data_IF_143966624718
#
_entry.id   IF_143966624718
#
_cell.length_a   1.000
_cell.length_b   1.000
_cell.length_c   1.000
_cell.angle_alpha   90.00
_cell.angle_beta   90.00
_cell.angle_gamma   90.00
#
_symmetry.space_group_name_H-M   'P 1'
#
loop_
_entity.id
_entity.type
_entity.pdbx_description
1 polymer ?
#
# COMPACT_ATOMS: atom_id res chain seq x y z
N UNK A 1 -35.84 -21.81 -14.02
CA UNK A 1 -35.74 -21.13 -13.87
C UNK A 1 -34.47 -20.35 -14.81
N UNK A 2 -34.31 -18.95 -15.22
CA UNK A 2 -33.15 -18.57 -15.83
C UNK A 2 -31.91 -17.97 -15.09
N UNK A 3 -30.87 -18.38 -15.80
CA UNK A 3 -29.37 -18.51 -14.56
C UNK A 3 -29.60 -17.19 -13.80
N UNK A 4 -29.43 -17.36 -13.01
CA UNK A 4 -29.05 -16.06 -11.65
C UNK A 4 -27.75 -15.47 -12.07
N UNK A 5 -27.94 -13.92 -12.23
CA UNK A 5 -26.67 -12.98 -13.19
C UNK A 5 -26.54 -11.69 -12.05
N UNK A 6 -24.88 -12.13 -12.19
CA UNK A 6 -24.54 -10.62 -11.03
C UNK A 6 -23.66 -10.00 -12.08
N UNK A 7 -23.76 -8.54 -11.41
CA UNK A 7 -22.85 -7.43 -11.87
C UNK A 7 -21.67 -7.50 -10.77
N UNK A 8 -20.53 -7.28 -10.97
CA UNK A 8 -19.42 -6.85 -9.90
C UNK A 8 -19.31 -5.31 -10.64
N UNK A 9 -19.06 -4.44 -9.51
CA UNK A 9 -18.62 -2.68 -10.37
C UNK A 9 -16.48 -2.93 -9.63
N UNK A 10 -16.06 -2.66 -10.09
CA UNK A 10 -14.67 -3.04 -9.90
C UNK A 10 -13.67 -4.17 -9.93
N UNK A 11 -12.56 -4.07 -10.77
CA UNK A 11 -12.12 -5.33 -10.80
C UNK A 11 -10.65 -5.30 -10.20
N UNK A 12 -10.59 -4.75 -8.98
CA UNK A 12 -9.39 -4.70 -7.52
C UNK A 12 -9.70 -6.00 -6.75
N UNK A 13 -8.98 -6.26 -5.93
CA UNK A 13 -8.84 -7.37 -5.37
C UNK A 13 -10.33 -8.16 -4.03
N UNK A 14 -10.82 -7.05 -3.97
CA UNK A 14 -12.27 -7.06 -3.36
C UNK A 14 -13.73 -7.76 -4.70
N UNK A 15 -12.98 -7.07 -5.55
CA UNK A 15 -14.56 -7.19 -7.05
C UNK A 15 -14.32 -8.62 -7.70
N UNK A 16 -12.53 -9.16 -7.53
CA UNK A 16 -12.18 -10.51 -8.61
C UNK A 16 -12.44 -11.49 -7.13
N UNK A 17 -12.09 -10.98 -5.86
CA UNK A 17 -12.71 -12.26 -5.47
C UNK A 17 -14.17 -12.70 -4.94
N UNK A 18 -14.59 -11.44 -5.28
CA UNK A 18 -16.69 -12.02 -5.51
C UNK A 18 -17.01 -12.18 -6.58
N UNK A 19 -16.16 -11.90 -7.80
CA UNK A 19 -16.62 -12.71 -8.88
C UNK A 19 -15.99 -14.37 -9.08
N UNK A 20 -14.69 -14.72 -8.58
CA UNK A 20 -14.67 -15.73 -8.26
C UNK A 20 -15.56 -16.92 -7.40
N UNK A 21 -16.03 -15.94 -6.21
CA UNK A 21 -17.24 -16.67 -5.10
C UNK A 21 -18.26 -17.16 -6.08
N UNK A 22 -18.91 -16.36 -6.56
CA UNK A 22 -20.28 -15.83 -6.98
C UNK A 22 -20.01 -17.30 -8.38
N UNK A 23 -18.94 -16.68 -8.92
CA UNK A 23 -18.57 -17.80 -10.55
C UNK A 23 -18.71 -19.04 -9.91
N UNK A 24 -17.65 -19.40 -8.91
CA UNK A 24 -17.93 -21.12 -7.98
C UNK A 24 -19.52 -21.50 -8.03
N UNK A 25 -19.90 -20.62 -7.67
CA UNK A 25 -21.50 -20.97 -7.08
C UNK A 25 -22.81 -21.14 -8.42
N UNK A 26 -21.70 -21.23 -9.50
CA UNK A 26 -22.70 -21.35 -10.24
C UNK A 26 -23.79 -19.80 -10.97
N UNK A 27 -23.25 -19.33 -10.78
CA UNK A 27 -23.68 -18.04 -11.07
C UNK A 27 -22.92 -16.75 -12.31
N UNK A 28 -24.13 -16.63 -13.24
CA UNK A 28 -23.23 -15.76 -14.21
C UNK A 28 -22.75 -14.40 -13.90
N UNK A 29 -21.59 -14.04 -13.47
CA UNK A 29 -21.14 -13.10 -13.09
C UNK A 29 -20.15 -12.22 -14.62
N UNK A 30 -20.68 -10.90 -14.44
CA UNK A 30 -19.94 -9.83 -15.47
C UNK A 30 -19.58 -9.10 -14.49
N UNK A 31 -17.95 -8.73 -14.36
CA UNK A 31 -17.28 -7.41 -13.77
C UNK A 31 -17.68 -6.38 -15.23
N UNK A 32 -17.65 -5.27 -14.26
CA UNK A 32 -17.21 -3.38 -14.94
C UNK A 32 -16.00 -3.00 -14.46
N UNK A 33 -15.03 -3.35 -15.46
CA UNK A 33 -13.55 -1.93 -14.42
C UNK A 33 -13.39 -0.55 -15.38
N UNK A 34 -13.17 0.40 -14.91
CA UNK A 34 -13.08 1.60 -15.57
C UNK A 34 -11.92 1.24 -16.44
N UNK A 35 -10.73 1.22 -15.29
CA UNK A 35 -9.56 1.27 -16.36
C UNK A 35 -9.22 -0.28 -17.48
N UNK A 36 -8.39 0.20 -18.22
CA UNK A 36 -7.72 -0.88 -18.83
C UNK A 36 -6.85 -2.24 -18.53
N UNK A 37 -7.12 -1.98 -17.31
CA UNK A 37 -6.68 -3.40 -16.16
C UNK A 37 -7.16 -3.59 -15.58
N UNK A 38 -6.90 -4.81 -14.43
CA UNK A 38 -7.50 -5.38 -13.00
C UNK A 38 -6.22 -4.66 -12.09
N UNK A 39 -6.43 -5.23 -10.69
CA UNK A 39 -5.55 -4.83 -9.87
C UNK A 39 -5.84 -3.40 -8.63
N UNK A 40 -6.78 -3.38 -9.25
CA UNK A 40 -7.59 -1.43 -8.27
C UNK A 40 -6.00 -1.02 -7.96
N UNK A 41 -5.73 -1.04 -6.47
CA UNK A 41 -4.54 -0.45 -5.79
C UNK A 41 -3.04 -1.15 -5.87
N UNK A 42 -3.31 -2.64 -6.34
CA UNK A 42 -2.29 -3.56 -7.21
C UNK A 42 -1.97 -2.89 -8.26
N UNK A 43 -0.83 -2.79 -8.64
CA UNK A 43 -0.18 -2.36 -9.83
C UNK A 43 1.16 -2.36 -10.29
N UNK A 44 1.36 -3.81 -10.68
CA UNK A 44 3.03 -4.39 -10.74
C UNK A 44 3.33 -3.83 -12.39
N UNK A 45 4.21 -2.98 -12.28
CA UNK A 45 4.90 -2.41 -13.57
C UNK A 45 6.17 -3.50 -13.82
N UNK A 46 6.77 -3.67 -15.26
CA UNK A 46 7.62 -4.99 -15.29
C UNK A 46 8.73 -3.88 -16.18
N UNK A 47 8.42 -3.06 -16.58
CA UNK A 47 9.02 -1.94 -17.50
C UNK A 47 10.30 -1.15 -17.15
N UNK A 48 9.96 -0.39 -15.60
CA UNK A 48 11.11 0.54 -15.09
C UNK A 48 12.38 -0.38 -14.92
N UNK A 49 12.49 -1.83 -14.24
CA UNK A 49 13.33 -2.53 -13.70
C UNK A 49 13.60 -3.68 -14.21
N UNK A 50 14.87 -4.41 -13.63
CA UNK A 50 14.79 -6.10 -14.30
C UNK A 50 14.07 -6.78 -13.71
N UNK A 51 13.07 -6.54 -12.63
CA UNK A 51 12.44 -7.40 -11.54
C UNK A 51 11.64 -6.53 -11.15
N UNK A 52 10.03 -6.96 -11.72
CA UNK A 52 8.72 -6.59 -11.28
C UNK A 52 8.77 -5.26 -9.92
N UNK A 53 7.92 -4.22 -10.23
CA UNK A 53 7.90 -3.22 -9.12
C UNK A 53 6.47 -3.08 -8.91
N UNK A 54 6.35 -3.35 -7.92
CA UNK A 54 4.62 -2.68 -6.80
C UNK A 54 4.39 -1.17 -7.06
N UNK A 55 3.92 -0.50 -7.71
CA UNK A 55 3.50 1.16 -7.75
C UNK A 55 2.51 1.34 -6.81
N UNK A 56 1.73 0.11 -6.35
CA UNK A 56 0.83 0.28 -5.49
C UNK A 56 1.10 -0.72 -4.59
N UNK A 57 0.29 -1.32 -3.66
CA UNK A 57 0.36 -2.78 -2.60
C UNK A 57 1.40 -3.56 -2.91
N UNK A 58 2.54 -3.59 -2.13
CA UNK A 58 3.81 -4.04 -2.43
C UNK A 58 3.98 -5.54 -1.17
N UNK A 59 3.44 -5.20 0.12
CA UNK A 59 3.82 -6.36 1.25
C UNK A 59 1.97 -7.08 1.59
N UNK A 60 2.50 -8.32 2.01
CA UNK A 60 1.67 -9.13 2.92
C UNK A 60 1.97 -8.77 3.94
N UNK A 61 1.11 -8.19 4.56
CA UNK A 61 1.51 -8.15 6.07
C UNK A 61 0.74 -9.35 7.25
N UNK A 62 1.13 -10.07 7.50
CA UNK A 62 0.93 -11.34 8.24
C UNK A 62 1.26 -12.44 7.92
N UNK A 63 1.71 -13.65 8.75
CA UNK A 63 1.99 -14.81 8.13
C UNK A 63 0.26 -15.44 7.89
N UNK A 64 -0.31 -15.20 8.64
CA UNK A 64 -1.74 -15.86 9.10
C UNK A 64 -3.05 -15.35 8.11
N UNK A 65 -2.78 -14.21 7.25
CA UNK A 65 -3.22 -13.69 6.19
C UNK A 65 -4.02 -14.67 4.97
N UNK A 66 -5.27 -14.42 4.38
CA UNK A 66 -5.91 -15.83 3.32
C UNK A 66 -5.00 -15.22 2.43
N UNK A 67 -4.31 -14.48 1.63
CA UNK A 67 -3.43 -13.84 0.62
C UNK A 67 -2.50 -14.99 0.68
N UNK A 68 -1.64 -15.66 1.58
CA UNK A 68 -1.14 -16.73 1.39
C UNK A 68 -1.91 -18.14 1.02
N UNK A 69 -3.10 -18.35 1.06
CA UNK A 69 -3.63 -19.22 0.64
C UNK A 69 -4.03 -18.90 -0.91
N UNK A 70 -4.57 -17.70 -1.21
CA UNK A 70 -4.64 -17.67 -2.44
C UNK A 70 -3.18 -17.65 -3.68
N UNK A 71 -2.49 -17.38 -3.08
CA UNK A 71 -1.21 -17.65 -3.68
C UNK A 71 -0.72 -19.12 -3.87
N UNK A 72 -0.90 -20.28 -2.73
CA UNK A 72 -1.14 -21.31 -2.84
C UNK A 72 -1.75 -22.17 -3.69
N UNK A 73 -3.07 -21.34 -4.24
CA UNK A 73 -4.60 -21.58 -5.11
C UNK A 73 -3.81 -21.40 -6.47
N UNK A 74 -3.07 -20.47 -6.43
CA UNK A 74 -2.87 -20.04 -7.72
C UNK A 74 -0.76 -20.49 -8.33
N UNK A 75 -0.94 -21.61 -7.06
CA UNK A 75 0.41 -22.07 -7.89
C UNK A 75 1.70 -20.96 -7.68
N UNK A 76 1.39 -19.95 -6.60
CA UNK A 76 2.57 -18.67 -6.64
C UNK A 76 3.49 -18.75 -5.23
N UNK A 77 4.33 -18.26 -4.92
CA UNK A 77 5.15 -18.24 -3.76
C UNK A 77 5.11 -17.13 -3.09
N UNK A 78 5.44 -16.35 -1.62
CA UNK A 78 5.73 -15.45 -0.97
C UNK A 78 7.01 -15.65 -0.61
N UNK A 79 7.65 -14.39 -0.14
CA UNK A 79 9.32 -14.50 0.55
C UNK A 79 9.10 -13.66 1.51
N UNK A 80 9.97 -14.18 2.82
CA UNK A 80 9.33 -12.80 4.27
C UNK A 80 10.61 -11.41 3.87
N UNK A 81 10.36 -9.94 4.09
CA UNK A 81 10.63 -9.64 4.17
C UNK A 81 11.18 -8.94 5.61
N UNK A 82 11.96 -8.72 6.19
CA UNK A 82 12.27 -8.08 7.31
C UNK A 82 12.84 -6.87 7.47
N UNK A 83 11.73 -5.69 7.29
CA UNK A 83 11.79 -4.10 7.61
C UNK A 83 12.74 -3.68 8.11
N UNK A 84 11.08 -4.25 9.68
CA UNK A 84 11.32 -2.74 10.88
C UNK A 84 12.63 -3.61 11.62
N UNK A 85 12.44 -5.12 11.58
CA UNK A 85 13.80 -5.64 12.41
C UNK A 85 15.18 -5.05 11.96
N UNK A 86 15.46 -4.77 11.21
CA UNK A 86 16.63 -3.86 10.22
C UNK A 86 17.06 -2.77 9.95
N UNK A 87 15.86 -2.00 10.70
CA UNK A 87 15.69 -0.37 10.55
C UNK A 87 16.77 0.68 10.44
N UNK A 88 17.12 1.35 9.32
CA UNK A 88 18.18 2.66 9.86
C UNK A 88 17.64 3.84 9.99
N UNK A 89 17.76 4.06 11.29
CA UNK A 89 17.10 5.39 11.24
C UNK A 89 18.05 6.79 11.44
N UNK A 90 17.70 7.57 10.13
CA UNK A 90 18.93 8.92 9.70
C UNK A 90 18.44 10.19 10.55
N UNK A 91 19.29 10.57 11.64
CA UNK A 91 19.47 11.74 12.52
C UNK A 91 19.86 13.05 12.53
N UNK A 92 19.29 13.34 11.08
CA UNK A 92 20.24 14.83 10.67
C UNK A 92 21.25 14.13 10.25
N UNK A 93 21.86 12.97 9.62
CA UNK A 93 22.93 12.54 9.10
C UNK A 93 23.21 11.38 8.79
N UNK A 94 23.66 10.47 8.43
CA UNK A 94 24.25 9.23 7.34
C UNK A 94 22.87 8.02 8.53
N UNK A 95 21.96 7.31 8.27
CA UNK A 95 21.32 6.16 8.81
C UNK A 95 22.11 5.28 9.33
N UNK A 96 21.56 4.52 10.39
CA UNK A 96 22.46 4.41 11.41
C UNK A 96 21.66 2.37 11.74
N UNK A 97 22.00 1.86 11.75
CA UNK A 97 21.06 0.61 12.64
C UNK A 97 20.93 0.66 14.01
N UNK A 98 19.90 0.01 14.66
CA UNK A 98 19.43 0.10 15.74
C UNK A 98 20.91 -0.23 16.61
N UNK A 99 21.57 -1.27 16.63
CA UNK A 99 22.79 -1.49 17.11
C UNK A 99 23.99 -0.01 17.50
N UNK A 100 23.67 0.50 16.49
CA UNK A 100 24.87 1.65 16.34
C UNK A 100 24.13 2.88 17.12
N UNK A 101 22.26 2.73 17.69
CA UNK A 101 22.40 4.06 18.43
C UNK A 101 22.68 3.73 19.81
N UNK A 102 22.90 5.14 20.26
CA UNK A 102 23.32 5.47 21.95
C UNK A 102 22.30 5.28 22.72
N UNK A 103 22.66 4.46 24.00
CA UNK A 103 21.99 3.96 24.98
C UNK A 103 20.75 5.01 25.55
N UNK A 104 20.93 5.89 25.33
CA UNK A 104 19.99 6.97 25.35
C UNK A 104 18.71 7.08 24.48
N UNK A 105 19.24 6.90 23.09
CA UNK A 105 18.28 6.60 21.90
C UNK A 105 17.45 5.65 21.86
N UNK A 106 18.08 4.22 22.62
CA UNK A 106 17.22 2.90 23.04
C UNK A 106 16.39 3.50 23.73
N UNK A 107 16.50 4.06 24.23
CA UNK A 107 15.55 4.16 25.79
C UNK A 107 14.45 5.06 25.56
N UNK A 108 14.73 6.03 24.44
CA UNK A 108 13.56 6.87 24.23
C UNK A 108 12.91 5.94 23.16
N UNK A 109 12.91 5.67 21.97
CA UNK A 109 12.87 4.65 21.26
C UNK A 109 11.62 3.39 21.80
N UNK A 110 12.04 2.82 22.41
CA UNK A 110 11.71 1.85 23.62
C UNK A 110 10.37 2.52 24.63
N UNK A 111 10.28 3.45 24.71
CA UNK A 111 9.66 4.55 25.47
C UNK A 111 8.72 4.36 24.65
N UNK A 112 8.66 5.49 23.49
CA UNK A 112 8.05 5.46 22.38
C UNK A 112 7.14 4.22 21.85
N UNK A 113 7.48 3.31 21.52
CA UNK A 113 7.06 2.08 21.10
C UNK A 113 6.41 1.47 22.37
N UNK A 114 6.44 1.31 23.74
CA UNK A 114 5.62 0.84 25.13
C UNK A 114 4.42 2.09 24.85
N UNK A 115 4.70 2.88 24.97
CA UNK A 115 3.36 3.82 24.89
C UNK A 115 2.40 3.53 23.77
N UNK A 116 2.92 3.71 22.45
CA UNK A 116 1.93 3.34 21.84
C UNK A 116 1.64 2.16 21.39
N UNK A 117 2.05 1.05 21.63
CA UNK A 117 1.60 -0.58 22.22
C UNK A 117 0.37 -0.71 23.50
N UNK A 118 0.62 0.26 24.03
CA UNK A 118 -0.44 0.63 25.46
C UNK A 118 -1.67 1.41 24.85
N UNK A 119 -2.14 2.00 23.83
CA UNK A 119 -2.98 2.37 22.78
C UNK A 119 -4.37 1.27 23.11
N UNK A 120 -3.55 -0.52 22.82
CA UNK A 120 -4.56 -1.19 22.50
C UNK A 120 -5.59 -1.81 23.75
N UNK A 121 -4.31 -1.18 24.87
CA UNK A 121 -4.97 -1.57 26.29
C UNK A 121 -6.15 -0.49 27.19
N UNK A 122 -6.33 0.57 26.36
CA UNK A 122 -6.96 1.83 26.90
C UNK A 122 -8.14 1.28 26.71
N UNK A 123 -9.16 1.93 27.61
CA UNK A 123 -10.77 2.63 27.37
C UNK A 123 -10.68 4.16 26.89
N UNK A 124 -11.33 4.20 25.19
CA UNK A 124 -11.22 5.77 24.69
C UNK A 124 -12.54 5.59 24.92
N UNK A 125 -12.96 6.92 25.68
CA UNK A 125 -14.26 7.76 26.04
C UNK A 125 -14.19 8.82 24.92
N UNK A 126 -14.05 9.95 25.02
CA UNK A 126 -13.31 10.70 23.99
C UNK A 126 -12.31 10.31 23.05
N UNK A 127 -12.47 10.55 21.94
CA UNK A 127 -11.32 10.20 21.13
C UNK A 127 -10.31 10.91 21.13
N UNK A 128 -8.90 10.84 21.05
CA UNK A 128 -7.66 11.44 20.98
C UNK A 128 -6.96 11.05 19.61
N UNK A 129 -6.47 12.76 19.15
CA UNK A 129 -5.29 12.42 18.44
C UNK A 129 -3.94 11.33 18.80
N UNK A 130 -3.19 10.98 17.94
CA UNK A 130 -1.83 10.02 18.40
C UNK A 130 -0.96 10.78 19.22
N UNK A 131 -0.93 12.05 18.35
CA UNK A 131 -0.29 13.55 18.63
C UNK A 131 -0.75 14.06 20.18
N UNK A 132 -1.82 14.07 20.40
CA UNK A 132 -1.83 14.87 21.70
C UNK A 132 -1.99 13.54 22.80
N UNK A 133 -2.16 12.39 22.68
CA UNK A 133 -2.02 11.32 23.24
C UNK A 133 -0.65 11.32 23.83
N UNK A 134 0.33 11.22 22.83
CA UNK A 134 1.78 11.16 23.00
C UNK A 134 2.59 12.64 23.70
N UNK A 135 2.21 13.61 23.59
CA UNK A 135 2.22 15.02 24.10
C UNK A 135 1.57 14.52 25.69
N UNK A 136 0.42 14.11 25.98
CA UNK A 136 -0.25 13.26 27.48
C UNK A 136 0.73 12.92 27.76
N UNK A 137 1.24 11.65 27.21
CA UNK A 137 2.29 10.89 27.90
C UNK A 137 4.09 11.59 27.79
N UNK A 138 4.02 12.33 27.68
CA UNK A 138 5.50 13.70 27.72
C UNK A 138 6.26 12.99 26.95
N UNK A 139 6.08 12.67 25.31
CA UNK A 139 6.99 13.03 24.40
C UNK A 139 7.35 13.99 24.28
N UNK A 140 8.51 14.70 23.65
CA UNK A 140 9.03 16.02 22.80
C UNK A 140 8.61 15.57 21.86
N UNK A 141 8.64 17.02 20.81
CA UNK A 141 8.66 17.37 20.40
C UNK A 141 9.42 16.09 18.79
N UNK A 142 10.36 16.42 19.38
CA UNK A 142 11.11 15.32 18.61
C UNK A 142 10.60 13.38 18.52
N UNK A 143 10.25 13.53 19.38
CA UNK A 143 9.56 11.51 19.53
C UNK A 143 7.90 11.98 18.64
N UNK A 144 7.86 13.02 18.96
CA UNK A 144 6.18 12.81 18.08
C UNK A 144 6.83 12.56 16.64
N UNK A 145 8.12 13.90 16.11
CA UNK A 145 7.92 13.82 14.80
C UNK A 145 8.59 12.08 14.35
N UNK A 146 9.40 11.17 15.28
CA UNK A 146 9.80 9.62 15.12
C UNK A 146 8.36 9.19 15.15
N UNK A 147 7.26 9.34 15.80
CA UNK A 147 6.48 8.23 15.49
C UNK A 147 5.33 8.73 14.57
N UNK A 148 5.64 10.35 14.03
CA UNK A 148 5.01 10.25 12.48
C UNK A 148 5.43 9.52 11.91
N UNK A 149 6.66 9.26 11.57
CA UNK A 149 7.33 8.73 11.06
C UNK A 149 6.80 6.87 11.16
N UNK A 150 7.29 6.32 11.98
CA UNK A 150 6.78 5.26 12.48
C UNK A 150 5.51 4.46 12.59
N UNK A 151 4.46 5.41 12.88
CA UNK A 151 3.18 5.14 12.95
C UNK A 151 1.80 5.73 12.64
N UNK A 152 2.27 6.96 12.24
CA UNK A 152 0.98 7.65 11.40
C UNK A 152 1.24 7.49 10.04
N UNK A 153 2.14 7.73 9.41
CA UNK A 153 2.49 7.63 8.33
C UNK A 153 2.56 6.23 7.18
N UNK A 154 2.33 4.90 8.19
CA UNK A 154 2.05 3.51 7.99
C UNK A 154 0.36 3.62 7.91
N UNK A 155 -0.21 4.44 8.62
CA UNK A 155 -2.00 4.43 8.17
C UNK A 155 -2.24 5.07 7.17
N UNK A 156 -1.13 6.02 6.90
CA UNK A 156 -1.66 7.50 5.74
C UNK A 156 -2.13 8.51 6.61
N UNK A 157 -1.86 8.30 7.44
CA UNK A 157 -3.08 9.35 8.21
C UNK A 157 -1.92 10.90 8.81
N UNK A 158 -2.31 12.00 9.08
CA UNK A 158 -1.70 12.86 9.81
C UNK A 158 -1.67 12.50 11.38
N UNK A 159 -0.52 12.46 12.01
CA UNK A 159 -0.52 12.37 13.74
C UNK A 159 -1.37 12.77 14.40
N UNK A 160 -1.73 14.64 13.95
CA UNK A 160 -2.48 15.36 14.63
C UNK A 160 -4.20 15.13 14.34
N UNK A 161 -4.29 13.47 13.43
CA UNK A 161 -5.86 13.76 13.23
C UNK A 161 -5.96 12.24 13.12
N UNK A 162 -4.87 10.82 13.31
CA UNK A 162 -5.20 9.45 13.40
C UNK A 162 -5.31 9.68 15.20
N UNK A 163 -6.58 9.11 15.09
CA UNK A 163 -7.71 8.80 16.39
C UNK A 163 -6.74 7.44 17.22
N UNK A 164 -7.00 7.35 18.36
CA UNK A 164 -6.23 6.50 18.97
C UNK A 164 -7.19 5.31 19.05
N UNK A 165 -8.63 5.93 19.46
CA UNK A 165 -9.67 5.12 19.30
C UNK A 165 -9.58 4.09 18.38
N UNK A 166 -9.72 4.35 16.96
CA UNK A 166 -9.41 3.58 15.80
C UNK A 166 -7.89 2.40 15.87
N UNK A 167 -7.07 3.09 16.45
CA UNK A 167 -5.76 2.63 16.34
C UNK A 167 -5.83 1.42 17.13
N UNK A 168 -6.57 1.67 18.49
CA UNK A 168 -7.00 0.43 19.16
C UNK A 168 -7.67 -0.60 18.72
N UNK A 169 -8.87 -0.17 18.39
CA UNK A 169 -9.91 -1.20 17.68
C UNK A 169 -8.86 -1.84 16.48
N UNK A 170 -8.00 -1.50 15.53
CA UNK A 170 -6.88 -2.06 14.57
C UNK A 170 -6.40 -3.04 15.73
N UNK A 171 -5.34 -2.41 16.36
CA UNK A 171 -4.27 -3.33 16.79
C UNK A 171 -5.05 -4.65 17.64
N UNK A 172 -6.49 -4.60 18.50
CA UNK A 172 -7.26 -5.53 19.00
C UNK A 172 -7.70 -6.54 17.89
N UNK A 173 -8.33 -6.56 16.46
CA UNK A 173 -8.46 -6.83 15.70
C UNK A 173 -7.71 -7.71 14.96
N UNK A 174 -6.60 -7.05 14.59
CA UNK A 174 -5.18 -7.58 14.01
C UNK A 174 -4.56 -8.78 14.28
N UNK A 175 -4.95 -10.17 13.42
CA UNK A 175 -4.86 -11.35 14.21
C UNK A 175 -3.84 -11.59 12.44
N UNK A 176 -3.49 -10.82 11.62
CA UNK A 176 -2.74 -10.81 10.81
C UNK A 176 -1.37 -11.39 11.07
N UNK A 177 -0.29 -11.25 11.94
CA UNK A 177 0.89 -12.06 12.62
C UNK A 177 1.94 -10.63 12.39
N UNK A 178 2.97 -10.70 12.24
CA UNK A 178 3.83 -9.14 12.59
C UNK A 178 4.97 -9.73 11.79
N UNK A 179 5.09 -10.84 10.85
CA UNK A 179 6.06 -11.25 9.63
C UNK A 179 5.47 -9.97 8.48
N UNK A 180 6.64 -9.47 7.21
CA UNK A 180 6.50 -9.48 6.16
C UNK A 180 6.49 -10.46 5.19
N UNK A 181 5.46 -10.27 4.50
CA UNK A 181 6.17 -10.95 2.78
C UNK A 181 5.87 -10.20 1.21
N UNK A 182 6.85 -10.25 0.16
CA UNK A 182 6.62 -10.12 -0.89
C UNK A 182 6.07 -10.87 -1.94
N UNK A 183 4.69 -11.26 -3.06
CA UNK A 183 5.06 -11.75 -4.09
C UNK A 183 6.05 -12.38 -4.85
N UNK A 184 6.36 -13.62 -4.99
CA UNK A 184 7.41 -14.21 -5.95
C UNK A 184 7.03 -13.18 -7.71
N UNK A 185 7.89 -12.67 -8.14
CA UNK A 185 7.45 -11.89 -9.18
C UNK A 185 6.25 -11.29 -9.03
N UNK A 186 5.72 -10.49 -8.23
CA UNK A 186 5.22 -9.70 -7.92
C UNK A 186 3.71 -10.03 -8.12
N UNK A 187 2.50 -8.97 -7.86
CA UNK A 187 1.13 -9.40 -7.41
C UNK A 187 0.40 -9.51 -9.07
N UNK A 188 1.30 -9.36 -9.71
CA UNK A 188 0.29 -8.92 -10.97
C UNK A 188 -0.34 -11.01 -11.41
N UNK A 189 0.72 -11.47 -11.31
CA UNK A 189 0.04 -12.79 -11.85
C UNK A 189 -1.31 -13.41 -10.77
N UNK A 190 -1.25 -12.90 -9.65
CA UNK A 190 -1.63 -13.20 -8.73
C UNK A 190 -3.63 -12.68 -9.60
N UNK A 191 -3.40 -11.82 -9.58
CA UNK A 191 -4.86 -10.55 -10.58
C UNK A 191 -5.04 -11.33 -11.44
N UNK A 192 -4.20 -11.92 -12.13
CA UNK A 192 -4.32 -12.35 -13.57
C UNK A 192 -5.08 -13.85 -13.37
N UNK A 193 -4.14 -14.54 -12.72
CA UNK A 193 -4.90 -15.79 -11.94
C UNK A 193 -6.32 -15.62 -11.37
N UNK A 194 -6.78 -14.39 -10.37
CA UNK A 194 -8.00 -14.33 -10.09
C UNK A 194 -8.99 -14.09 -11.24
N UNK A 195 -8.33 -13.01 -12.21
CA UNK A 195 -9.33 -12.77 -13.74
C UNK A 195 -9.44 -13.75 -14.20
N UNK A 196 -8.85 -15.11 -14.28
CA UNK A 196 -8.95 -16.18 -15.38
C UNK A 196 -10.26 -16.80 -15.25
N UNK A 197 -10.53 -16.71 -16.53
CA UNK A 197 -12.61 -17.28 -17.00
C UNK A 197 -13.50 -16.25 -15.84
N UNK A 198 -12.82 -15.61 -15.88
CA UNK A 198 -14.14 -14.21 -15.69
C UNK A 198 -14.29 -13.73 -16.82
N UNK A 199 -15.23 -13.25 -17.36
CA UNK A 199 -16.61 -12.02 -17.89
C UNK A 199 -16.11 -10.68 -17.79
N UNK A 200 -14.89 -10.25 -17.97
CA UNK A 200 -14.32 -9.27 -17.54
C UNK A 200 -14.37 -7.87 -18.72
N UNK A 201 -15.21 -6.82 -17.91
CA UNK A 201 -15.25 -5.72 -18.99
C UNK A 201 -14.31 -4.44 -18.99
N UNK A 202 -13.25 -4.60 -19.24
CA UNK A 202 -12.11 -2.95 -19.23
C UNK A 202 -12.76 -1.99 -19.54
N UNK A 203 -12.27 -1.15 -19.68
CA UNK A 203 -12.54 0.70 -20.12
C UNK A 203 -14.19 0.37 -19.71
N UNK A 204 -14.72 0.48 -19.48
CA UNK A 204 -16.61 0.18 -18.82
C UNK A 204 -16.87 1.12 -17.87
N UNK A 205 -16.32 2.28 -18.09
CA UNK A 205 -16.58 3.20 -16.84
C UNK A 205 -18.57 3.26 -16.42
N UNK A 206 -18.53 2.87 -15.30
CA UNK A 206 -20.35 3.36 -15.07
C UNK A 206 -20.51 4.34 -13.67
N UNK A 207 -21.22 5.19 -14.61
CA UNK A 207 -22.07 6.12 -14.06
C UNK A 207 -23.50 6.32 -13.14
N UNK A 208 -23.92 5.41 -13.63
CA UNK A 208 -25.35 5.07 -12.79
C UNK A 208 -25.72 3.77 -12.30
N UNK A 209 -26.03 3.03 -11.41
CA UNK A 209 -26.62 1.97 -10.65
C UNK A 209 -27.96 2.60 -10.32
N UNK A 210 -29.03 2.10 -11.06
CA UNK A 210 -30.48 1.80 -10.78
C UNK A 210 -31.10 0.66 -10.36
N UNK A 211 -31.52 0.44 -9.10
CA UNK A 211 -32.33 -1.04 -8.49
C UNK A 211 -33.45 -0.91 -8.25
N UNK A 212 -34.16 -1.80 -7.56
CA UNK A 212 -35.05 -2.42 -7.35
C UNK A 212 -35.65 -3.76 -7.19
N UNK A 213 -36.95 -3.88 -7.08
CA UNK A 213 -37.68 -5.52 -7.17
C UNK A 213 -37.57 -6.56 -8.07
N UNK A 214 -37.08 -5.77 -9.58
CA UNK A 214 -36.61 -5.99 -10.66
C UNK A 214 -35.62 -6.68 -11.05
N UNK A 215 -34.46 -6.75 -9.98
CA UNK A 215 -33.00 -6.20 -10.22
C UNK A 215 -32.33 -5.20 -10.34
N UNK A 216 -31.63 -5.04 -11.71
CA UNK A 216 -30.60 -4.21 -11.63
C UNK A 216 -30.05 -4.05 -12.67
N UNK A 217 -29.83 -2.42 -12.95
CA UNK A 217 -29.55 -1.37 -14.44
C UNK A 217 -28.46 -0.59 -14.13
N UNK A 218 -27.65 -0.90 -15.01
CA UNK A 218 -26.18 -0.29 -14.51
C UNK A 218 -26.14 0.26 -16.20
N UNK A 219 -25.72 1.52 -16.34
CA UNK A 219 -25.54 2.58 -17.38
C UNK A 219 -24.16 3.25 -17.27
N UNK A 220 -23.32 2.70 -18.41
CA UNK A 220 -21.96 2.66 -18.79
C UNK A 220 -21.48 3.31 -19.95
N UNK A 221 -20.25 3.85 -20.46
CA UNK A 221 -19.68 4.31 -21.65
C UNK A 221 -19.93 3.49 -22.80
N UNK A 222 -20.33 2.45 -22.23
CA UNK A 222 -20.47 1.17 -23.27
C UNK A 222 -21.92 0.13 -23.28
N UNK A 223 -22.73 1.52 -23.01
CA UNK A 223 -24.37 1.20 -22.70
C UNK A 223 -24.45 0.32 -21.58
N UNK A 224 -26.01 -0.25 -21.99
CA UNK A 224 -26.58 -0.83 -20.45
C UNK A 224 -26.24 -2.49 -20.25
N UNK A 225 -26.18 -2.51 -18.82
CA UNK A 225 -25.63 -3.54 -18.20
C UNK A 225 -27.21 -3.97 -17.68
N UNK A 226 -27.27 -5.24 -17.51
CA UNK A 226 -28.52 -5.80 -16.69
C UNK A 226 -28.73 -7.29 -15.55
N UNK A 227 -28.56 -7.30 -14.23
CA UNK A 227 -28.32 -8.54 -13.47
C UNK A 227 -29.56 -8.60 -12.48
N UNK A 228 -29.70 -9.83 -11.65
CA UNK A 228 -30.86 -9.74 -10.60
C UNK A 228 -29.74 -9.14 -9.30
N UNK A 229 -28.66 -9.01 -9.44
CA UNK A 229 -27.61 -8.69 -8.24
C UNK A 229 -26.83 -7.66 -8.66
N UNK A 230 -26.18 -6.58 -7.95
CA UNK A 230 -25.16 -5.91 -7.78
C UNK A 230 -24.06 -6.07 -7.00
N UNK A 231 -22.86 -6.00 -7.51
CA UNK A 231 -21.74 -5.92 -5.88
C UNK A 231 -21.22 -4.50 -6.24
N UNK A 232 -20.61 -3.57 -5.19
CA UNK A 232 -20.37 -2.35 -5.33
C UNK A 232 -19.18 -2.62 -4.57
N UNK A 233 -17.98 -2.99 -5.72
CA UNK A 233 -16.55 -2.70 -5.09
C UNK A 233 -15.77 -1.38 -5.40
N UNK A 234 -16.00 -0.79 -5.25
CA UNK A 234 -15.43 0.88 -5.17
C UNK A 234 -14.90 1.39 -4.62
N UNK A 235 -13.93 2.21 -4.60
CA UNK A 235 -12.93 2.61 -3.77
C UNK A 235 -14.36 3.51 -2.75
N UNK A 236 -13.96 4.22 -2.01
CA UNK A 236 -14.66 5.34 -0.92
C UNK A 236 -14.44 6.76 -1.78
N UNK A 237 -13.15 6.88 -2.16
CA UNK A 237 -13.02 8.11 -2.97
C UNK A 237 -13.87 8.43 -4.44
N UNK A 238 -14.22 6.93 -4.99
CA UNK A 238 -14.60 7.32 -6.44
C UNK A 238 -16.08 7.52 -5.44
N UNK A 239 -16.65 7.11 -5.09
CA UNK A 239 -18.10 7.35 -3.79
C UNK A 239 -18.26 8.61 -3.49
N UNK A 240 -17.21 9.12 -2.81
CA UNK A 240 -16.70 10.67 -2.64
C UNK A 240 -17.34 11.33 -3.57
N UNK A 241 -16.20 11.43 -4.98
CA UNK A 241 -16.09 12.31 -6.15
C UNK A 241 -17.71 11.84 -6.66
N UNK A 242 -18.83 11.16 -6.35
CA UNK A 242 -20.01 11.18 -6.96
C UNK A 242 -20.12 11.00 -8.00
N UNK A 243 -19.10 10.23 -8.83
CA UNK A 243 -18.68 9.67 -10.00
C UNK A 243 -20.09 8.60 -10.40
N UNK A 244 -20.42 8.23 -9.77
CA UNK A 244 -21.95 7.12 -9.46
C UNK A 244 -23.18 7.09 -9.38
N UNK A 245 -23.98 7.52 -9.68
CA UNK A 245 -25.06 7.98 -9.18
C UNK A 245 -25.78 6.77 -8.52
N UNK A 246 -26.63 6.72 -7.94
CA UNK A 246 -27.23 5.49 -6.83
C UNK A 246 -29.18 5.98 -7.06
N UNK A 247 -29.75 5.09 -7.84
CA UNK A 247 -31.42 5.39 -7.48
C UNK A 247 -31.65 4.17 -7.25
N UNK A 248 -32.54 4.05 -6.27
CA UNK A 248 -33.10 5.03 -5.39
C UNK A 248 -31.68 5.34 -4.62
N UNK A 249 -31.31 6.43 -3.72
CA UNK A 249 -30.23 7.06 -3.48
C UNK A 249 -29.69 5.85 -2.17
N UNK A 250 -28.44 5.79 -2.24
CA UNK A 250 -28.21 5.43 -0.69
C UNK A 250 -28.86 5.68 0.26
N UNK A 251 -28.98 5.00 1.49
CA UNK A 251 -29.27 5.27 2.69
C UNK A 251 -28.58 6.55 3.08
N UNK A 252 -29.13 7.54 4.45
CA UNK A 252 -28.37 8.20 5.11
C UNK A 252 -27.08 7.71 5.62
N UNK A 253 -27.54 6.87 6.43
CA UNK A 253 -26.24 6.57 7.09
C UNK A 253 -25.10 5.95 6.25
N UNK A 254 -25.09 5.18 4.81
CA UNK A 254 -23.86 5.06 3.94
C UNK A 254 -23.60 6.36 3.78
N UNK A 255 -24.32 7.34 3.76
CA UNK A 255 -23.85 8.68 2.59
C UNK A 255 -23.02 9.31 3.67
N UNK A 256 -23.07 9.34 4.78
CA UNK A 256 -22.39 9.98 6.05
C UNK A 256 -21.44 8.86 6.78
N UNK A 257 -21.48 7.70 6.36
CA UNK A 257 -20.05 7.29 6.31
C UNK A 257 -18.96 7.02 5.47
N UNK A 258 -19.66 7.55 3.94
CA UNK A 258 -18.78 8.05 2.80
C UNK A 258 -18.41 9.37 3.10
N UNK A 259 -19.08 10.09 3.65
CA UNK A 259 -18.87 11.67 4.05
C UNK A 259 -17.59 11.77 5.03
N UNK A 260 -17.87 10.91 6.19
CA UNK A 260 -17.19 10.56 7.29
C UNK A 260 -15.55 10.11 7.07
N UNK A 261 -15.54 8.94 6.21
CA UNK A 261 -14.46 8.47 5.57
C UNK A 261 -13.02 9.59 5.07
N UNK A 262 -12.09 9.70 5.80
CA UNK A 262 -10.53 10.73 5.20
C UNK A 262 -9.67 9.97 4.65
N UNK A 263 -9.53 10.64 3.49
CA UNK A 263 -8.78 9.86 2.59
C UNK A 263 -7.66 11.09 2.34
N UNK A 264 -6.33 10.60 2.90
CA UNK A 264 -5.21 10.99 2.72
C UNK A 264 -4.36 10.88 1.39
N UNK A 265 -3.94 11.64 0.95
CA UNK A 265 -2.97 11.21 -0.25
C UNK A 265 -1.39 10.61 -0.04
N UNK A 266 -1.18 10.01 -1.18
CA UNK A 266 0.17 9.05 -0.91
C UNK A 266 0.77 8.81 -2.23
N UNK A 267 2.35 9.08 -2.60
CA UNK A 267 2.59 8.98 -3.78
C UNK A 267 4.11 7.93 -2.94
N UNK A 268 3.89 7.16 -3.72
CA UNK A 268 5.36 5.50 -4.12
C UNK A 268 6.38 6.88 -5.38
N UNK A 269 7.50 6.85 -4.43
CA UNK A 269 8.52 7.30 -5.63
C UNK A 269 9.86 6.72 -5.69
N UNK A 270 10.41 6.14 -6.89
CA UNK A 270 11.37 5.38 -7.33
C UNK A 270 12.20 6.19 -8.05
N UNK A 271 13.85 5.80 -7.51
CA UNK A 271 15.01 6.33 -8.27
C UNK A 271 15.50 4.92 -8.64
N UNK A 272 16.20 4.93 -9.84
CA UNK A 272 16.65 4.11 -10.38
C UNK A 272 18.20 4.89 -10.91
N UNK A 273 19.47 4.23 -10.32
CA UNK A 273 20.93 4.55 -10.77
C UNK A 273 21.39 3.84 -11.82
N UNK A 274 22.44 3.75 -12.12
CA UNK A 274 23.55 2.98 -13.04
C UNK A 274 24.15 2.13 -11.98
N UNK A 275 24.56 2.50 -10.72
CA UNK A 275 24.41 1.31 -9.82
C UNK A 275 24.01 1.54 -8.49
N UNK A 276 24.25 0.20 -7.60
CA UNK A 276 23.58 0.40 -6.49
C UNK A 276 24.58 1.11 -5.49
N UNK A 277 24.18 2.40 -4.81
CA UNK A 277 24.53 3.63 -3.79
C UNK A 277 24.76 3.07 -2.40
N UNK A 278 24.26 2.19 -1.83
CA UNK A 278 23.55 1.63 -0.50
C UNK A 278 24.34 0.70 -0.46
N UNK A 279 24.57 -0.62 0.93
CA UNK A 279 25.18 -1.58 1.09
C UNK A 279 23.60 -2.97 1.01
N UNK A 280 24.06 -3.77 0.67
CA UNK A 280 23.08 -4.86 0.07
C UNK A 280 22.18 -5.33 0.93
N UNK A 281 22.51 -5.38 2.11
CA UNK A 281 21.67 -5.76 3.70
C UNK A 281 20.78 -4.52 3.50
N UNK A 282 20.60 -3.79 2.87
CA UNK A 282 19.52 -1.96 2.99
C UNK A 282 18.36 -2.53 3.08
N UNK A 283 17.24 -3.10 3.74
CA UNK A 283 15.82 -3.36 3.30
C UNK A 283 14.88 -2.12 3.56
N UNK A 284 15.58 -1.14 4.83
CA UNK A 284 14.83 0.16 5.25
C UNK A 284 15.59 0.71 5.97
N UNK A 285 15.04 2.23 5.44
CA UNK A 285 15.93 3.59 6.12
C UNK A 285 14.63 4.42 6.45
N UNK A 286 14.79 5.42 7.47
CA UNK A 286 13.42 6.03 7.79
C UNK A 286 14.51 7.88 8.22
N UNK A 287 13.48 8.61 8.55
CA UNK A 287 13.88 9.83 9.20
C UNK A 287 12.77 10.91 9.32
N UNK A 288 12.89 11.76 9.87
CA UNK A 288 12.00 13.09 9.93
C UNK A 288 11.68 14.08 8.54
N UNK A 289 12.70 13.93 7.72
CA UNK A 289 12.51 14.98 6.52
C UNK A 289 11.25 14.68 5.51
N UNK A 290 11.65 14.72 4.24
CA UNK A 290 10.30 14.75 2.92
C UNK A 290 9.59 13.57 2.81
N UNK A 291 10.95 12.45 2.53
CA UNK A 291 10.20 11.32 1.71
C UNK A 291 10.28 10.09 2.75
N UNK A 292 11.21 10.85 4.10
CA UNK A 292 10.79 9.65 5.53
C UNK A 292 11.37 8.47 5.45
N UNK A 293 11.20 7.50 4.37
CA UNK A 293 11.10 5.74 4.63
C UNK A 293 11.32 5.26 3.38
N UNK A 294 12.78 5.20 2.97
CA UNK A 294 13.10 4.55 1.96
C UNK A 294 13.36 2.96 1.72
N UNK A 295 13.36 2.40 0.88
CA UNK A 295 13.79 0.94 1.16
C UNK A 295 14.05 0.35 -0.33
N UNK A 296 14.70 -0.60 -0.44
CA UNK A 296 15.15 -1.59 -1.58
C UNK A 296 14.00 -2.51 -1.49
N UNK A 297 13.38 -2.31 -3.10
CA UNK A 297 12.12 -3.00 -3.73
C UNK A 297 12.46 -4.69 -3.87
N UNK A 298 14.03 -4.29 -4.45
CA UNK A 298 14.40 -5.93 -5.27
C UNK A 298 15.36 -6.65 -3.66
N UNK A 299 14.92 -5.99 -2.34
CA UNK A 299 15.50 -7.27 -1.53
C UNK A 299 14.88 -8.41 -0.98
N UNK A 300 15.66 -9.46 -1.30
CA UNK A 300 15.12 -10.86 -1.64
C UNK A 300 14.38 -11.25 -2.38
N UNK A 301 14.73 -10.28 -4.01
CA UNK A 301 14.25 -11.29 -5.03
C UNK A 301 15.67 -11.93 -5.59
N UNK A 302 15.17 -13.41 -5.36
CA UNK A 302 16.24 -14.26 -5.90
C UNK A 302 16.24 -14.10 -7.37
N UNK A 303 17.20 -14.10 -8.28
CA UNK A 303 17.31 -13.83 -9.55
C UNK A 303 16.79 -15.06 -10.51
N UNK A 304 15.95 -15.17 -10.81
CA UNK A 304 15.11 -16.65 -11.54
C UNK A 304 16.14 -17.14 -12.66
N UNK A 305 17.40 -16.91 -12.82
CA UNK A 305 18.28 -17.45 -13.46
C UNK A 305 18.50 -19.15 -13.21
N UNK A 306 18.01 -20.02 -14.18
CA UNK A 306 17.97 -21.48 -14.01
C UNK A 306 19.27 -21.92 -13.07
N UNK A 307 19.59 -22.97 -12.47
CA UNK A 307 20.49 -23.45 -11.61
C UNK A 307 21.58 -23.48 -12.35
N UNK A 308 21.87 -23.29 -13.43
CA UNK A 308 23.35 -23.47 -14.42
C UNK A 308 23.49 -21.93 -14.68
N UNK A 309 23.24 -20.62 -14.42
CA UNK A 309 23.33 -19.38 -14.32
C UNK A 309 23.67 -18.77 -13.46
N UNK A 310 23.39 -19.71 -12.21
CA UNK A 310 23.60 -18.86 -10.77
C UNK A 310 24.98 -19.07 -10.23
N UNK A 311 25.95 -19.28 -10.92
CA UNK A 311 27.31 -19.20 -10.89
C UNK A 311 27.78 -18.46 -11.67
N UNK A 312 27.30 -17.51 -12.76
CA UNK A 312 27.65 -16.23 -13.39
C UNK A 312 26.76 -15.15 -13.37
N UNK A 313 25.67 -15.04 -12.18
CA UNK A 313 25.07 -13.95 -12.13
C UNK A 313 25.10 -14.08 -10.58
N UNK A 314 25.80 -14.03 -9.44
CA UNK A 314 25.78 -13.73 -8.08
C UNK A 314 26.62 -12.30 -8.30
N UNK A 315 27.10 -12.04 -9.08
CA UNK A 315 27.58 -10.59 -9.39
C UNK A 315 26.90 -9.26 -9.94
N UNK A 316 25.69 -10.05 -10.52
CA UNK A 316 25.25 -8.46 -11.06
C UNK A 316 23.62 -8.62 -9.87
N UNK A 317 24.49 -7.75 -9.02
CA UNK A 317 23.40 -7.41 -7.98
C UNK A 317 22.60 -6.30 -9.08
N UNK A 318 21.39 -6.54 -9.06
CA UNK A 318 20.20 -5.96 -9.42
C UNK A 318 19.38 -5.10 -8.35
N UNK A 319 19.63 -4.21 -7.70
CA UNK A 319 19.57 -3.66 -6.91
C UNK A 319 19.66 -1.81 -6.94
N UNK A 320 19.52 -1.74 -8.35
CA UNK A 320 20.01 0.25 -8.60
C UNK A 320 19.00 0.61 -8.30
N UNK A 321 17.55 -0.02 -8.07
CA UNK A 321 16.45 0.98 -7.48
C UNK A 321 16.30 1.22 -5.71
N UNK A 322 15.72 2.28 -5.77
CA UNK A 322 15.55 2.56 -4.10
C UNK A 322 13.95 3.51 -4.62
N UNK A 323 13.15 3.05 -3.34
CA UNK A 323 11.80 3.18 -3.19
C UNK A 323 11.26 4.02 -1.97
N UNK A 324 10.36 4.99 -2.14
CA UNK A 324 9.90 5.45 -0.92
C UNK A 324 7.88 5.91 -1.28
N UNK A 325 7.72 5.80 0.23
CA UNK A 325 5.93 5.77 -0.01
C UNK A 325 6.13 7.21 1.43
N UNK A 326 5.56 8.25 0.81
CA UNK A 326 5.47 9.85 0.75
C UNK A 326 4.14 9.83 1.40
N UNK A 327 3.26 10.68 2.69
CA UNK A 327 2.04 10.15 2.91
C UNK A 327 1.84 12.06 3.35
N UNK A 328 0.62 11.97 3.22
CA UNK A 328 -0.01 12.79 3.70
C UNK A 328 0.23 14.79 3.17
N UNK A 329 0.03 15.52 4.26
CA UNK A 329 1.14 16.81 3.87
C UNK A 329 2.53 16.66 3.26
N UNK A 330 3.24 15.61 3.20
CA UNK A 330 4.83 15.40 2.56
C UNK A 330 4.35 15.25 1.30
N UNK A 331 3.12 14.83 0.88
CA UNK A 331 2.62 13.77 -0.53
C UNK A 331 2.38 15.03 -1.19
N UNK A 332 0.96 16.02 -0.49
CA UNK A 332 0.97 17.23 -1.09
C UNK A 332 1.69 17.93 -1.35
N UNK A 333 2.62 18.27 -0.46
CA UNK A 333 4.24 19.10 -1.02
C UNK A 333 4.59 18.58 -2.48
N UNK A 334 4.64 17.03 -2.39
CA UNK A 334 5.87 16.73 -3.69
C UNK A 334 4.83 16.56 -4.47
N UNK A 335 3.22 16.74 -4.72
CA UNK A 335 2.01 16.70 -5.95
C UNK A 335 2.60 18.10 -6.47
N UNK A 336 3.25 18.96 -5.92
CA UNK A 336 3.14 20.33 -6.19
C UNK A 336 5.03 21.04 -7.05
N UNK A 337 5.45 19.75 -6.90
CA UNK A 337 6.85 19.41 -7.46
C UNK A 337 7.40 18.99 -9.46
N UNK A 338 7.77 19.90 -9.68
CA UNK A 338 8.33 19.12 -11.22
C UNK A 338 8.82 18.14 -10.57
N UNK A 339 9.06 16.51 -11.55
CA UNK A 339 9.93 15.32 -11.23
C UNK A 339 11.23 16.00 -11.22
N UNK A 340 11.70 16.82 -11.74
CA UNK A 340 13.28 16.64 -11.64
C UNK A 340 13.39 18.06 -10.23
N UNK A 341 12.40 18.67 -9.41
CA UNK A 341 12.61 19.19 -8.66
C UNK A 341 12.65 18.15 -7.55
N UNK A 342 11.66 17.09 -7.84
CA UNK A 342 11.32 15.82 -6.87
C UNK A 342 12.75 14.84 -6.88
N UNK A 343 13.36 14.75 -7.91
CA UNK A 343 14.65 13.63 -8.02
C UNK A 343 15.70 14.59 -7.18
N UNK A 344 15.75 16.48 -7.39
CA UNK A 344 16.66 16.85 -6.96
C UNK A 344 16.95 16.57 -5.03
N UNK A 345 15.23 16.68 -4.64
CA UNK A 345 15.34 17.04 -3.17
C UNK A 345 15.62 15.67 -2.22
N UNK A 346 14.98 14.27 -3.52
CA UNK A 346 15.39 13.13 -2.87
C UNK A 346 16.62 13.00 -3.00
N UNK A 347 17.67 13.33 -3.84
CA UNK A 347 18.84 12.85 -4.16
C UNK A 347 19.72 13.41 -2.69
N UNK A 348 19.63 14.67 -2.84
CA UNK A 348 19.71 15.55 -1.62
C UNK A 348 19.69 14.62 -0.15
N UNK A 349 18.23 14.38 0.23
CA UNK A 349 18.31 13.30 1.18
C UNK A 349 18.24 12.17 1.56
N UNK A 350 19.10 11.32 0.36
CA UNK A 350 19.68 10.06 0.14
C UNK A 350 21.36 10.20 0.27
N UNK A 351 21.22 11.65 0.22
CA UNK A 351 22.82 11.38 0.01
C UNK A 351 23.11 11.81 1.69
N UNK A 352 22.59 12.43 2.48
CA UNK A 352 22.32 12.41 3.85
C UNK A 352 23.00 11.09 4.75
N UNK A 353 21.71 10.47 3.99
CA UNK A 353 21.00 9.28 4.64
C UNK A 353 22.34 7.79 4.35
N UNK A 354 22.55 8.06 3.15
CA UNK A 354 24.21 7.01 3.04
C UNK A 354 25.29 7.64 3.09
N UNK A 355 25.59 8.84 2.98
CA UNK A 355 26.85 9.55 3.38
C UNK A 355 27.78 9.04 2.03
N UNK A 356 26.90 9.74 0.46
CA UNK A 356 27.75 9.45 -0.68
C UNK A 356 27.15 10.82 -0.80
N UNK A 357 27.51 11.70 -1.81
CA UNK A 357 27.19 12.72 -2.38
C UNK A 357 27.54 12.62 -4.14
N UNK A 358 26.83 13.28 -4.60
CA UNK A 358 26.60 13.40 -6.00
C UNK A 358 25.57 12.36 -6.68
N UNK A 359 24.58 12.06 -6.35
CA UNK A 359 23.50 10.95 -6.25
C UNK A 359 23.23 11.06 -7.65
N UNK A 360 22.19 12.28 -7.79
CA UNK A 360 21.50 13.09 -8.43
C UNK A 360 22.27 12.79 -9.60
N UNK A 361 23.70 12.43 -9.91
CA UNK A 361 24.47 12.61 -11.32
C UNK A 361 24.41 11.49 -12.15
N UNK A 362 24.00 10.28 -10.90
CA UNK A 362 23.97 9.00 -11.43
C UNK A 362 22.12 8.46 -11.34
N UNK A 363 21.32 9.15 -11.36
CA UNK A 363 19.95 8.93 -11.91
C UNK A 363 19.81 8.55 -13.41
N UNK A 364 19.43 7.32 -13.84
CA UNK A 364 18.75 7.11 -15.12
C UNK A 364 17.05 6.18 -15.47
N UNK A 365 17.13 6.70 -15.99
CA UNK A 365 15.68 6.83 -16.79
C UNK A 365 15.18 7.84 -16.81
#
# INVERSE_FOLDING_TARGET
>A
MPPKTTIIIGAGAAGLAAARAVHAAGVHVTVLEARERVGGRVCTDTSFARFPIELGAELIHGERVITHRYLAEAGLGSYRVDRYGTLRWGAGGRARSREEHTPAGHAQLATLAATYAGIADLSWGDDLSLADYLRQSGADTRAIAVADVLYAQTCCAAIETLGCADLAREMQLDHAGHEEFRVHGGYGALFDWFAHGLDIRLGTVVWRVQWGAGGVHVETNRGLFQAERCIITLPVGVLQANSVQFDPPLSAEKQDAIAALRLERATKFFLRFDRRHWDADLAYMAHEGRFARWWTPSLGVKSQASASRRATLAEQDHSDVICCYVTVERAAALDQLSDAEAIGFACAELETLLGEAGLAEHVTG
#
